data_IF_429919129983
#
_entry.id   IF_429919129983
#
_cell.length_a   1.000
_cell.length_b   1.000
_cell.length_c   1.000
_cell.angle_alpha   90.00
_cell.angle_beta   90.00
_cell.angle_gamma   90.00
#
_symmetry.space_group_name_H-M   'P 1'
#
loop_
_entity.id
_entity.type
_entity.pdbx_description
1 polymer ?
#
# COMPACT_ATOMS: atom_id res chain seq x y z
N UNK A 1 18.56 -7.40 -17.21
CA UNK A 1 19.68 -7.39 -16.38
C UNK A 1 19.74 -8.60 -15.70
N UNK A 2 20.32 -9.36 -14.89
CA UNK A 2 21.06 -10.61 -14.35
C UNK A 2 20.40 -10.74 -13.21
N UNK A 3 19.85 -12.24 -12.93
CA UNK A 3 19.49 -11.97 -11.31
C UNK A 3 20.73 -12.01 -10.42
N UNK A 4 20.46 -10.83 -9.68
CA UNK A 4 21.61 -10.13 -8.64
C UNK A 4 21.34 -10.78 -7.30
N UNK A 5 20.13 -11.38 -6.80
CA UNK A 5 19.91 -11.34 -5.22
C UNK A 5 19.83 -13.13 -5.28
N UNK A 6 19.58 -13.73 -3.89
CA UNK A 6 20.05 -14.93 -3.93
C UNK A 6 19.04 -15.90 -4.54
N UNK A 7 19.73 -17.48 -4.93
CA UNK A 7 18.99 -18.10 -5.25
C UNK A 7 17.22 -18.64 -4.91
N UNK A 8 16.53 -18.78 -5.65
CA UNK A 8 15.32 -19.52 -5.59
C UNK A 8 14.19 -20.24 -4.40
N UNK A 9 16.21 -20.95 -3.86
CA UNK A 9 15.51 -21.95 -2.76
C UNK A 9 15.72 -21.43 -1.35
N UNK A 10 17.00 -20.54 -1.61
CA UNK A 10 17.74 -19.71 -0.42
C UNK A 10 16.83 -18.60 0.07
N UNK A 11 16.02 -17.74 -1.10
CA UNK A 11 15.13 -17.04 -0.79
C UNK A 11 13.81 -17.75 -0.51
N UNK A 12 13.19 -18.85 -0.76
CA UNK A 12 12.30 -19.28 0.15
C UNK A 12 12.26 -19.53 2.02
N UNK A 13 13.57 -19.57 2.33
CA UNK A 13 13.77 -19.52 3.69
C UNK A 13 14.27 -18.62 4.38
N UNK A 14 14.54 -17.51 3.41
CA UNK A 14 15.39 -16.06 4.04
C UNK A 14 14.23 -15.68 4.80
N UNK A 15 15.00 -14.66 6.33
CA UNK A 15 14.25 -14.03 6.97
C UNK A 15 14.90 -12.79 7.07
N UNK A 16 13.74 -11.83 7.79
CA UNK A 16 15.05 -10.12 7.81
C UNK A 16 15.52 -10.41 9.14
N UNK A 17 16.57 -9.87 9.66
CA UNK A 17 17.48 -9.56 10.55
C UNK A 17 16.29 -8.36 11.01
N UNK A 18 15.93 -7.59 10.67
CA UNK A 18 15.12 -6.54 11.46
C UNK A 18 14.18 -6.35 12.66
N UNK A 19 14.89 -5.94 13.53
CA UNK A 19 14.05 -6.28 14.86
C UNK A 19 12.59 -5.15 14.85
N UNK A 20 11.67 -6.05 15.59
CA UNK A 20 10.19 -5.05 15.81
C UNK A 20 11.13 -4.45 16.97
N UNK A 21 10.34 -3.26 17.20
CA UNK A 21 10.45 -2.50 17.99
C UNK A 21 9.44 -2.97 19.58
N UNK A 22 9.88 -2.53 20.89
CA UNK A 22 8.97 -3.06 21.80
C UNK A 22 7.43 -2.60 21.69
N UNK A 23 7.76 -1.38 21.41
CA UNK A 23 6.49 -0.52 21.37
C UNK A 23 5.59 -0.90 20.41
N UNK A 24 5.94 -1.16 19.53
CA UNK A 24 5.34 -1.37 18.18
C UNK A 24 3.66 -1.32 18.17
N UNK A 25 3.30 -1.93 18.75
CA UNK A 25 1.95 -2.47 19.05
C UNK A 25 1.28 -1.30 19.40
N UNK A 26 1.61 -0.54 20.24
CA UNK A 26 0.93 0.46 21.25
C UNK A 26 1.36 1.45 20.36
N UNK A 27 2.39 1.86 19.62
CA UNK A 27 2.54 3.17 18.65
C UNK A 27 1.43 2.91 16.98
N UNK A 28 1.49 1.70 17.27
CA UNK A 28 0.13 1.83 16.01
C UNK A 28 -0.86 2.28 16.10
N UNK A 29 -1.64 1.30 17.49
CA UNK A 29 -2.59 1.37 18.24
C UNK A 29 -3.07 2.99 18.67
N UNK A 30 -1.84 3.79 19.17
CA UNK A 30 -2.08 5.17 19.04
C UNK A 30 -2.31 5.83 17.78
N UNK A 31 -1.77 5.68 16.94
CA UNK A 31 -1.32 6.23 15.92
C UNK A 31 -2.96 6.42 14.96
N UNK A 32 -3.50 4.74 14.84
CA UNK A 32 -4.80 4.98 14.34
C UNK A 32 -6.23 5.45 15.36
N UNK A 33 -5.38 5.17 16.79
CA UNK A 33 -6.83 5.98 17.74
C UNK A 33 -7.09 7.15 17.56
N UNK A 34 -6.05 8.34 17.10
CA UNK A 34 -5.56 9.36 17.07
C UNK A 34 -6.43 9.99 15.64
N UNK A 35 -6.20 9.07 14.46
CA UNK A 35 -6.82 9.73 13.52
C UNK A 35 -8.35 9.09 12.87
N UNK A 36 -9.19 7.78 14.19
CA UNK A 36 -10.28 7.81 14.32
C UNK A 36 -11.08 9.16 15.20
N UNK A 37 -10.22 9.46 16.29
CA UNK A 37 -11.23 10.55 17.01
C UNK A 37 -11.22 11.84 16.25
N UNK A 38 -10.41 12.04 15.50
CA UNK A 38 -10.00 13.26 14.22
C UNK A 38 -10.88 13.21 13.14
N UNK A 39 -11.59 12.33 13.16
CA UNK A 39 -12.36 11.55 11.77
C UNK A 39 -13.84 12.32 11.78
N UNK A 40 -14.16 12.72 10.52
CA UNK A 40 -15.66 13.18 9.85
C UNK A 40 -15.95 12.51 8.71
N UNK A 41 -17.43 12.51 8.44
CA UNK A 41 -18.14 11.53 7.80
C UNK A 41 -17.33 12.06 6.29
N UNK A 42 -17.13 10.56 5.80
CA UNK A 42 -16.64 11.03 4.71
C UNK A 42 -17.37 11.44 3.19
N UNK A 43 -17.41 12.57 2.41
CA UNK A 43 -17.81 12.78 1.16
C UNK A 43 -17.82 11.80 0.02
N UNK A 44 -19.02 11.73 -0.72
CA UNK A 44 -18.88 11.08 -2.01
C UNK A 44 -19.66 12.29 -2.90
N UNK A 45 -18.81 12.69 -3.86
CA UNK A 45 -19.44 13.58 -4.71
C UNK A 45 -18.93 12.72 -6.17
N UNK A 46 -21.13 12.65 -6.77
CA UNK A 46 -21.18 11.84 -8.00
C UNK A 46 -19.87 12.75 -9.14
N UNK A 47 -19.12 12.16 -9.76
CA UNK A 47 -18.80 12.50 -10.94
C UNK A 47 -19.16 12.18 -12.19
N UNK A 48 -19.04 12.71 -13.45
CA UNK A 48 -19.96 12.92 -14.64
C UNK A 48 -20.77 11.42 -15.18
N UNK A 49 -21.91 11.16 -14.42
CA UNK A 49 -22.63 9.86 -14.62
C UNK A 49 -22.82 9.07 -16.03
N UNK A 50 -23.04 9.98 -16.78
CA UNK A 50 -23.09 9.76 -17.68
C UNK A 50 -22.16 9.17 -18.82
N UNK A 51 -20.98 9.62 -18.34
CA UNK A 51 -19.41 8.90 -18.66
C UNK A 51 -18.85 7.41 -18.79
N UNK A 52 -19.87 6.67 -17.41
CA UNK A 52 -19.50 5.41 -17.06
C UNK A 52 -20.36 4.47 -17.55
N UNK A 53 -21.35 4.54 -18.44
CA UNK A 53 -22.50 3.70 -18.52
C UNK A 53 -22.93 2.93 -17.26
N UNK A 54 -22.50 1.51 -17.39
CA UNK A 54 -22.90 0.96 -16.58
C UNK A 54 -22.25 1.25 -15.26
N UNK A 55 -21.59 1.98 -14.85
CA UNK A 55 -21.08 2.41 -13.33
C UNK A 55 -20.97 3.66 -13.51
N UNK A 56 -20.97 3.92 -11.72
CA UNK A 56 -20.97 5.08 -10.80
C UNK A 56 -19.73 5.37 -10.50
N UNK A 57 -19.10 6.84 -10.60
CA UNK A 57 -18.26 6.92 -10.12
C UNK A 57 -17.68 8.34 -9.63
N UNK A 58 -17.68 8.16 -8.31
CA UNK A 58 -17.36 9.36 -7.04
C UNK A 58 -16.44 10.08 -7.08
N UNK A 59 -15.89 11.10 -6.55
CA UNK A 59 -14.94 11.78 -5.90
C UNK A 59 -15.15 11.74 -4.35
N UNK A 60 -14.30 11.08 -3.84
CA UNK A 60 -14.40 10.66 -2.33
C UNK A 60 -13.27 11.43 -2.11
N UNK A 61 -13.95 12.18 -0.01
CA UNK A 61 -12.90 13.29 0.45
C UNK A 61 -13.10 12.23 2.04
N UNK A 62 -12.25 12.10 2.36
CA UNK A 62 -12.28 10.96 3.79
C UNK A 62 -11.11 11.89 4.70
N UNK A 63 -10.94 11.54 6.26
CA UNK A 63 -10.24 11.69 6.94
C UNK A 63 -8.76 11.14 7.04
N UNK A 64 -7.81 11.32 6.75
CA UNK A 64 -6.56 10.39 7.35
C UNK A 64 -6.33 10.81 8.29
N UNK A 65 -4.59 10.24 8.76
CA UNK A 65 -4.03 10.81 9.83
C UNK A 65 -3.75 12.10 9.96
N UNK A 66 -3.97 12.59 11.47
CA UNK A 66 -4.57 13.47 12.10
C UNK A 66 -5.92 14.42 11.35
N UNK A 67 -6.88 14.18 11.07
CA UNK A 67 -7.82 14.54 10.57
C UNK A 67 -8.00 15.15 9.27
N UNK A 68 -6.72 14.96 8.32
CA UNK A 68 -6.01 15.86 6.95
C UNK A 68 -6.74 15.03 5.63
N UNK A 69 -7.67 15.70 4.99
CA UNK A 69 -8.32 15.28 3.67
C UNK A 69 -7.36 14.21 3.01
N UNK A 70 -7.80 13.50 2.53
CA UNK A 70 -7.23 12.25 2.09
C UNK A 70 -8.29 11.89 0.59
N UNK A 71 -8.11 12.08 -0.55
CA UNK A 71 -8.75 11.36 -1.90
C UNK A 71 -8.76 10.56 -2.79
N UNK A 72 -10.05 10.05 -2.76
CA UNK A 72 -9.75 9.14 -3.48
C UNK A 72 -11.16 8.48 -4.58
N UNK A 73 -11.01 7.81 -5.27
CA UNK A 73 -12.22 7.25 -6.37
C UNK A 73 -13.16 6.04 -5.96
N UNK A 74 -14.33 6.15 -6.21
CA UNK A 74 -14.99 5.65 -5.21
C UNK A 74 -15.89 4.80 -7.26
N UNK A 75 -15.29 3.38 -7.51
CA UNK A 75 -16.17 3.36 -8.47
C UNK A 75 -17.31 1.87 -8.13
N UNK A 76 -18.45 1.81 -8.60
CA UNK A 76 -19.74 0.93 -8.33
C UNK A 76 -20.44 0.17 -9.45
N UNK A 77 -20.73 -0.40 -9.32
CA UNK A 77 -21.34 -1.51 -10.34
C UNK A 77 -23.07 -0.81 -9.82
N UNK A 78 -23.74 0.27 -11.39
CA UNK A 78 -24.54 0.90 -11.46
C UNK A 78 -26.09 0.09 -10.85
N UNK A 79 -25.79 -1.19 -11.34
CA UNK A 79 -27.15 -2.61 -11.24
C UNK A 79 -26.72 -2.88 -9.68
N UNK A 80 -26.05 -2.61 -9.02
CA UNK A 80 -25.93 -3.72 -7.88
C UNK A 80 -26.74 -3.52 -6.90
N UNK A 81 -27.94 -3.99 -6.80
CA UNK A 81 -29.30 -3.41 -5.68
C UNK A 81 -28.82 -4.20 -4.08
N UNK A 82 -27.47 -4.92 -4.13
CA UNK A 82 -27.23 -5.15 -2.43
C UNK A 82 -26.21 -4.27 -2.65
N UNK A 83 -25.24 -4.57 -1.06
CA UNK A 83 -24.02 -4.57 -0.73
C UNK A 83 -22.88 -5.30 -1.33
N UNK A 84 -21.74 -4.80 -2.22
CA UNK A 84 -21.18 -5.30 -3.13
C UNK A 84 -19.29 -5.44 -2.05
N UNK A 85 -18.66 -6.56 -2.63
CA UNK A 85 -17.08 -6.60 -2.15
C UNK A 85 -17.00 -5.42 -2.71
N UNK A 86 -15.81 -5.31 -1.56
CA UNK A 86 -15.20 -3.70 -2.44
C UNK A 86 -13.37 -4.26 -2.41
N UNK A 87 -12.50 -3.41 -3.52
CA UNK A 87 -11.29 -3.69 -3.55
C UNK A 87 -10.84 -2.51 -3.03
N UNK A 88 -10.16 -1.97 -2.16
CA UNK A 88 -8.97 -0.73 -1.55
C UNK A 88 -7.65 -1.21 -2.77
N UNK A 89 -7.77 -0.06 -3.57
CA UNK A 89 -6.31 -0.28 -4.17
C UNK A 89 -5.47 1.13 -3.85
N UNK A 90 -4.00 0.79 -3.60
CA UNK A 90 -3.25 1.38 -3.20
C UNK A 90 -2.41 2.25 -4.73
N UNK A 91 -1.59 3.04 -4.81
CA UNK A 91 -0.63 3.59 -5.89
C UNK A 91 0.86 3.42 -5.24
N UNK A 92 1.43 3.16 -6.36
CA UNK A 92 3.02 3.35 -6.66
C UNK A 92 3.67 4.31 -6.02
N UNK A 93 4.79 4.29 -5.83
CA UNK A 93 5.82 5.45 -5.63
C UNK A 93 5.65 6.14 -6.71
N UNK A 94 5.36 7.69 -6.34
CA UNK A 94 5.58 9.11 -6.83
C UNK A 94 3.92 9.42 -7.74
N UNK A 95 3.03 7.87 -7.90
CA UNK A 95 1.72 8.67 -8.60
C UNK A 95 0.57 8.53 -7.30
N UNK A 96 -0.19 9.13 -8.27
CA UNK A 96 -1.26 9.67 -7.44
C UNK A 96 -2.64 8.86 -8.04
N UNK A 97 -4.02 9.12 -7.82
CA UNK A 97 -5.21 8.26 -7.42
C UNK A 97 -5.31 8.07 -9.70
N UNK A 98 -4.47 8.93 -10.02
CA UNK A 98 -5.28 9.54 -11.83
C UNK A 98 -6.50 9.44 -11.47
N UNK A 99 -6.50 9.16 -13.20
CA UNK A 99 -8.52 8.96 -13.75
C UNK A 99 -9.26 7.85 -12.87
N UNK A 100 -10.48 8.41 -12.77
CA UNK A 100 -11.70 7.23 -12.22
C UNK A 100 -11.38 6.20 -13.61
N UNK A 101 -11.54 6.58 -14.76
CA UNK A 101 -11.57 5.47 -16.32
C UNK A 101 -10.56 4.82 -16.18
N UNK A 102 -9.32 4.93 -15.46
CA UNK A 102 -8.55 3.78 -15.23
C UNK A 102 -8.03 2.41 -14.19
N UNK A 103 -9.47 2.65 -13.52
CA UNK A 103 -10.12 2.03 -12.80
C UNK A 103 -11.02 1.32 -12.42
N UNK A 104 -11.27 0.82 -14.34
CA UNK A 104 -13.14 0.45 -14.52
C UNK A 104 -13.15 -1.06 -14.29
N UNK A 105 -12.22 -1.98 -14.12
CA UNK A 105 -12.08 -2.95 -14.38
C UNK A 105 -13.04 -4.17 -13.70
N UNK A 106 -12.52 -3.56 -11.82
CA UNK A 106 -13.18 -4.12 -11.07
C UNK A 106 -14.78 -3.95 -10.71
N UNK A 107 -15.12 -2.65 -11.05
CA UNK A 107 -16.73 -2.06 -10.86
C UNK A 107 -17.66 -2.94 -12.13
N UNK A 108 -16.45 -3.20 -13.36
CA UNK A 108 -17.50 -3.94 -14.48
C UNK A 108 -17.25 -5.07 -14.44
N UNK A 109 -16.89 -5.78 -13.39
CA UNK A 109 -16.49 -7.28 -13.01
C UNK A 109 -18.01 -7.27 -11.57
N UNK A 110 -18.41 -6.30 -11.25
CA UNK A 110 -19.48 -6.45 -9.95
C UNK A 110 -18.90 -6.24 -8.70
N UNK A 111 -17.79 -5.56 -8.46
CA UNK A 111 -17.26 -4.66 -7.53
C UNK A 111 -17.09 -3.74 -7.04
N UNK A 112 -17.20 -2.99 -6.12
CA UNK A 112 -16.76 -1.63 -5.80
C UNK A 112 -15.19 -1.77 -5.54
N UNK A 113 -14.63 -0.40 -6.26
CA UNK A 113 -13.57 -0.34 -5.93
C UNK A 113 -13.22 1.60 -5.74
N UNK A 114 -12.54 1.02 -4.37
CA UNK A 114 -12.08 2.51 -3.87
C UNK A 114 -10.48 2.31 -4.53
N UNK A 115 -10.12 3.68 -5.09
CA UNK A 115 -8.50 4.04 -5.55
C UNK A 115 -7.91 5.12 -4.74
N UNK A 116 -7.23 4.77 -3.68
CA UNK A 116 -7.14 5.66 -3.32
C UNK A 116 -5.49 6.63 -3.29
N UNK A 117 -5.54 7.99 -2.85
CA UNK A 117 -4.67 8.83 -3.71
C UNK A 117 -3.52 9.06 -2.56
N UNK A 118 -2.26 9.07 -2.79
CA UNK A 118 -1.45 8.94 -1.87
C UNK A 118 -0.82 10.24 -1.30
N UNK A 119 -0.64 10.70 -0.70
CA UNK A 119 -0.70 11.93 0.13
C UNK A 119 0.82 12.62 -0.51
N UNK A 120 0.63 13.77 -0.52
CA UNK A 120 1.87 14.62 -0.88
C UNK A 120 2.83 13.76 -2.23
N UNK A 121 2.07 12.84 -2.91
CA UNK A 121 2.84 12.20 -4.37
C UNK A 121 1.55 12.38 -5.45
N UNK A 122 1.79 12.20 -6.56
CA UNK A 122 1.48 12.36 -7.94
C UNK A 122 1.86 13.38 -8.53
N UNK A 123 3.01 13.95 -8.28
CA UNK A 123 3.95 14.39 -9.44
C UNK A 123 4.26 14.21 -10.67
N UNK A 124 4.62 12.28 -10.66
CA UNK A 124 5.34 11.80 -11.33
C UNK A 124 4.25 10.74 -11.34
N UNK A 125 3.86 10.10 -12.96
CA UNK A 125 3.43 9.05 -13.72
C UNK A 125 1.75 8.86 -13.64
N UNK A 126 1.21 9.18 -12.56
CA UNK A 126 -0.54 9.41 -12.47
C UNK A 126 -0.40 10.76 -11.81
N UNK A 127 -1.52 11.56 -12.20
CA UNK A 127 -2.24 12.54 -11.25
C UNK A 127 -2.38 12.32 -9.57
N UNK A 128 -1.78 13.04 -8.71
CA UNK A 128 -2.65 13.10 -7.19
C UNK A 128 -3.20 13.90 -6.93
N UNK A 129 -4.04 14.27 -5.87
CA UNK A 129 -4.63 15.45 -5.74
C UNK A 129 -4.80 15.27 -3.72
N UNK A 130 -4.10 14.96 -3.26
CA UNK A 130 -3.97 14.78 -1.91
C UNK A 130 -2.78 15.34 -1.35
N UNK A 131 -2.83 16.51 -0.62
CA UNK A 131 -1.54 17.22 -0.06
C UNK A 131 -0.96 16.39 1.44
N UNK A 132 0.04 16.81 1.81
CA UNK A 132 0.41 16.49 3.72
C UNK A 132 0.61 18.20 4.07
N UNK A 133 -0.80 18.92 4.92
CA UNK A 133 -0.62 19.92 5.34
C UNK A 133 0.22 19.93 6.32
N UNK A 134 0.93 19.18 6.62
CA UNK A 134 2.00 18.93 8.11
C UNK A 134 3.02 19.69 7.41
N UNK A 135 3.57 19.43 6.34
CA UNK A 135 4.70 19.88 6.01
C UNK A 135 4.81 21.63 4.61
N UNK A 136 3.18 22.16 5.47
CA UNK A 136 3.57 23.35 4.82
C UNK A 136 2.02 23.56 3.47
N UNK A 137 2.10 24.76 2.36
CA UNK A 137 1.55 24.53 1.72
C UNK A 137 2.00 23.14 0.61
N UNK A 138 0.62 22.49 0.81
CA UNK A 138 1.14 21.11 0.04
C UNK A 138 -0.32 20.73 -0.91
N UNK A 139 0.50 20.18 -1.79
CA UNK A 139 -0.43 19.52 -3.17
C UNK A 139 0.48 18.42 -3.57
N UNK A 140 0.38 17.78 -4.74
CA UNK A 140 1.04 17.00 -5.70
C UNK A 140 2.36 17.25 -5.77
N UNK A 141 3.21 16.41 -5.49
CA UNK A 141 4.61 16.60 -5.51
C UNK A 141 5.30 15.34 -6.04
N UNK A 142 6.38 15.87 -6.31
CA UNK A 142 7.45 15.25 -6.95
C UNK A 142 8.11 14.28 -6.16
N UNK A 143 8.38 12.75 -6.32
CA UNK A 143 9.39 11.72 -5.43
C UNK A 143 9.87 12.17 -4.63
N UNK A 144 10.65 11.81 -3.12
CA UNK A 144 11.30 12.20 -2.51
C UNK A 144 11.04 12.44 -1.30
N UNK A 145 10.03 11.53 -0.70
CA UNK A 145 9.67 11.32 0.99
C UNK A 145 10.43 10.49 1.59
N UNK A 146 11.09 9.32 1.08
CA UNK A 146 11.93 8.50 1.91
C UNK A 146 12.57 8.93 3.44
N UNK A 147 13.14 10.44 3.25
CA UNK A 147 13.66 10.85 4.36
C UNK A 147 12.76 11.88 5.13
N UNK A 148 11.35 12.15 4.40
CA UNK A 148 10.93 13.35 5.52
C UNK A 148 10.27 12.80 6.98
N UNK A 149 10.97 13.59 7.72
CA UNK A 149 10.64 13.21 9.37
C UNK A 149 11.02 11.49 9.72
N UNK A 150 12.12 11.43 9.41
CA UNK A 150 13.08 10.17 9.46
C UNK A 150 13.51 9.65 10.49
N UNK A 151 14.28 11.00 11.47
CA UNK A 151 14.66 11.02 12.70
C UNK A 151 13.67 10.73 13.89
N UNK A 152 12.64 10.82 13.56
CA UNK A 152 11.62 10.57 14.79
C UNK A 152 10.15 9.36 14.30
N UNK A 153 10.20 8.31 14.46
CA UNK A 153 9.33 7.49 13.83
C UNK A 153 7.21 8.09 14.17
N UNK A 154 7.71 9.37 14.94
CA UNK A 154 6.28 9.85 15.29
C UNK A 154 5.75 11.07 13.67
N UNK A 155 6.79 11.51 13.38
CA UNK A 155 6.93 12.52 12.38
C UNK A 155 7.17 11.96 11.60
N UNK A 156 7.54 10.36 10.76
CA UNK A 156 8.12 10.10 9.68
C UNK A 156 7.18 9.75 8.94
N UNK A 157 6.76 10.27 7.47
CA UNK A 157 6.12 10.39 5.81
C UNK A 157 4.88 8.93 6.16
N UNK A 158 5.93 7.53 6.65
CA UNK A 158 4.91 6.64 6.26
C UNK A 158 4.22 5.88 7.30
N UNK A 159 4.31 6.79 8.65
CA UNK A 159 3.48 6.67 9.47
C UNK A 159 2.11 7.26 9.18
N UNK A 160 1.85 8.62 8.64
CA UNK A 160 1.15 9.10 8.30
C UNK A 160 0.36 8.38 7.11
N UNK A 161 1.19 7.81 6.26
CA UNK A 161 0.80 7.43 4.69
C UNK A 161 0.12 5.85 5.60
N UNK A 162 0.28 5.17 6.13
CA UNK A 162 -0.12 4.08 6.49
C UNK A 162 -1.41 3.82 7.52
N UNK A 163 -1.28 5.11 8.23
CA UNK A 163 -2.66 5.45 8.90
C UNK A 163 -3.92 5.86 7.72
N UNK A 164 -3.49 6.89 6.56
CA UNK A 164 -4.39 6.96 5.66
C UNK A 164 -4.80 5.64 4.87
N UNK A 165 -3.64 4.73 4.88
CA UNK A 165 -4.63 3.38 4.33
C UNK A 165 -5.64 2.60 4.51
N UNK A 166 -4.83 2.75 6.38
CA UNK A 166 -6.38 1.98 7.49
C UNK A 166 -7.67 2.60 7.13
N UNK A 167 -7.83 3.89 7.30
CA UNK A 167 -8.54 4.64 6.93
C UNK A 167 -9.29 4.81 6.11
N UNK A 168 -8.97 4.21 4.79
CA UNK A 168 -9.56 4.50 3.54
C UNK A 168 -10.26 2.83 4.04
N UNK A 169 -9.94 1.99 4.43
CA UNK A 169 -9.95 0.68 4.58
C UNK A 169 -11.55 0.73 5.34
N UNK A 170 -11.44 1.50 6.52
CA UNK A 170 -12.63 2.13 7.32
C UNK A 170 -13.87 2.70 6.44
N UNK A 171 -13.09 3.59 5.86
CA UNK A 171 -14.18 4.66 4.81
C UNK A 171 -14.95 3.03 4.14
N UNK A 172 -13.91 2.66 3.03
CA UNK A 172 -15.21 1.58 2.38
C UNK A 172 -15.92 0.67 3.26
N UNK A 173 -15.59 0.26 4.36
CA UNK A 173 -16.53 -0.60 5.16
C UNK A 173 -17.60 0.44 5.68
N UNK A 174 -17.64 1.71 5.73
CA UNK A 174 -18.86 2.18 6.39
C UNK A 174 -19.61 2.82 5.15
N UNK A 175 -19.33 2.79 3.79
CA UNK A 175 -20.28 2.83 3.01
C UNK A 175 -21.47 1.49 2.95
N UNK A 176 -22.63 2.53 2.55
CA UNK A 176 -23.58 1.84 2.64
C UNK A 176 -23.95 0.52 1.47
N UNK A 177 -23.41 0.17 -0.01
CA UNK A 177 -23.27 -0.17 -0.94
C UNK A 177 -22.03 -1.24 -0.73
N UNK A 178 -21.14 -1.25 0.02
CA UNK A 178 -20.44 -2.35 0.68
C UNK A 178 -20.22 -3.11 1.77
N UNK A 179 -19.98 -4.38 1.39
CA UNK A 179 -20.37 -5.00 2.12
C UNK A 179 -18.60 -5.02 3.02
N UNK A 180 -18.73 -5.22 4.17
CA UNK A 180 -17.74 -4.81 5.50
C UNK A 180 -17.37 -6.07 5.78
N UNK A 181 -17.31 -7.51 5.44
CA UNK A 181 -17.10 -8.72 5.64
C UNK A 181 -16.07 -8.77 4.10
N UNK A 182 -16.43 -8.37 3.00
CA UNK A 182 -15.59 -8.88 1.74
C UNK A 182 -14.85 -7.79 1.22
N UNK A 183 -13.75 -6.94 2.26
CA UNK A 183 -13.07 -5.99 1.17
C UNK A 183 -11.33 -6.91 1.19
N UNK A 184 -10.99 -6.58 0.01
CA UNK A 184 -10.13 -7.01 0.15
C UNK A 184 -9.01 -5.51 -0.75
N UNK A 185 -7.75 -5.28 -0.03
CA UNK A 185 -6.86 -4.64 -0.77
C UNK A 185 -5.36 -4.90 -1.30
N UNK A 186 -5.52 -3.95 -2.46
CA UNK A 186 -3.98 -4.62 -3.47
C UNK A 186 -3.73 -3.11 -4.26
N UNK A 187 -2.65 -3.41 -4.12
CA UNK A 187 -1.40 -2.70 -5.14
C UNK A 187 0.28 -3.12 -5.50
N UNK A 188 0.57 -2.56 -6.48
CA UNK A 188 2.08 -2.78 -7.06
C UNK A 188 2.87 -1.85 -6.23
N UNK A 189 4.05 -2.21 -5.82
CA UNK A 189 5.24 -1.53 -5.60
C UNK A 189 4.73 -0.65 -3.85
N UNK A 190 5.10 0.44 -3.74
CA UNK A 190 4.23 1.09 -2.81
C UNK A 190 3.26 0.65 -2.48
N UNK A 191 2.30 0.26 -3.40
CA UNK A 191 0.84 -0.09 -2.66
C UNK A 191 0.98 -1.35 -2.47
N UNK A 192 1.65 -2.25 -2.84
CA UNK A 192 1.61 -3.42 -2.07
C UNK A 192 2.21 -3.97 -0.79
N UNK A 193 3.29 -2.18 -0.55
CA UNK A 193 3.60 -2.14 0.96
C UNK A 193 2.44 -2.02 1.86
N UNK A 194 1.51 -0.67 1.38
CA UNK A 194 0.50 -0.15 2.17
C UNK A 194 -0.83 -1.12 2.19
N UNK A 195 -0.62 -2.27 0.68
CA UNK A 195 -1.85 -3.57 1.30
C UNK A 195 -1.01 -4.73 2.26
N UNK A 196 0.15 -4.61 2.49
CA UNK A 196 0.75 -5.60 3.52
C UNK A 196 0.37 -5.42 4.21
N UNK A 197 0.53 -3.39 5.01
CA UNK A 197 0.91 -2.95 6.07
C UNK A 197 -0.77 -2.78 6.39
N UNK A 198 -2.05 -2.53 5.87
CA UNK A 198 -3.33 -2.40 6.14
C UNK A 198 -3.77 -3.96 6.55
N UNK A 199 -2.90 -5.09 6.12
CA UNK A 199 -3.56 -6.28 6.27
C UNK A 199 -3.04 -6.62 7.80
N UNK A 200 -1.88 -5.93 7.82
CA UNK A 200 -1.64 -6.11 9.19
C UNK A 200 -1.90 -5.24 10.59
N UNK A 201 -2.70 -3.93 10.48
CA UNK A 201 -2.89 -3.07 11.18
C UNK A 201 -4.26 -3.24 11.52
N UNK A 202 -5.08 -3.74 10.72
CA UNK A 202 -6.43 -3.92 10.72
C UNK A 202 -7.06 -5.27 10.51
N UNK A 203 -6.15 -6.61 10.79
CA UNK A 203 -6.22 -7.73 10.20
C UNK A 203 -7.56 -8.41 10.49
N UNK A 204 -8.59 -8.20 11.21
CA UNK A 204 -10.35 -8.32 11.39
C UNK A 204 -10.91 -7.80 9.86
N UNK A 205 -10.39 -6.47 9.34
CA UNK A 205 -11.44 -5.97 8.40
C UNK A 205 -10.98 -6.16 7.03
N UNK A 206 -9.75 -6.70 6.83
CA UNK A 206 -9.06 -6.93 5.20
C UNK A 206 -9.04 -8.81 5.02
N UNK A 207 -10.52 -9.32 4.06
CA UNK A 207 -9.91 -11.00 4.46
C UNK A 207 -9.09 -11.24 2.75
N UNK A 208 -8.99 -10.14 2.19
CA UNK A 208 -7.96 -10.80 0.83
C UNK A 208 -6.72 -9.68 0.82
N UNK A 209 -5.65 -9.81 0.79
CA UNK A 209 -4.28 -9.07 0.70
C UNK A 209 -3.86 -9.41 -1.04
N UNK A 210 -3.29 -8.67 -1.95
CA UNK A 210 -3.24 -9.08 -2.91
C UNK A 210 -1.97 -7.69 -3.28
N UNK A 211 -0.73 -7.95 -3.20
CA UNK A 211 0.60 -7.14 -2.79
C UNK A 211 1.73 -7.57 -4.24
N UNK A 212 1.75 -6.76 -4.65
CA UNK A 212 2.64 -7.05 -5.70
C UNK A 212 3.79 -6.10 -6.28
N UNK A 213 5.18 -6.93 -5.97
CA UNK A 213 6.56 -6.20 -5.80
C UNK A 213 6.28 -5.68 -4.82
N UNK A 214 6.15 -5.93 -3.23
CA UNK A 214 5.64 -4.87 -2.46
C UNK A 214 7.11 -4.28 -2.21
N UNK A 215 7.14 -2.93 -1.70
CA UNK A 215 8.33 -2.03 -1.52
C UNK A 215 8.38 -1.96 0.27
N UNK A 216 9.28 -1.11 0.75
CA UNK A 216 9.23 -0.88 2.11
C UNK A 216 9.17 -2.58 3.08
N UNK A 217 10.37 -3.42 2.59
CA UNK A 217 10.17 -4.96 2.91
C UNK A 217 11.79 -4.72 3.31
N UNK A 218 11.94 -5.26 4.31
CA UNK A 218 13.44 -5.57 4.80
C UNK A 218 14.57 -4.14 4.79
N UNK A 219 13.56 -2.92 4.91
CA UNK A 219 14.67 -2.02 4.38
C UNK A 219 15.62 -1.67 4.49
N UNK A 220 16.32 -2.17 5.87
CA UNK A 220 17.99 -2.18 6.50
C UNK A 220 18.65 -2.95 5.23
N UNK A 221 18.16 -3.93 4.65
CA UNK A 221 18.74 -4.65 3.79
C UNK A 221 18.58 -4.03 2.40
N UNK A 222 17.36 -3.98 1.94
CA UNK A 222 17.14 -3.27 0.46
C UNK A 222 18.30 -2.25 0.39
N UNK A 223 18.19 -0.99 1.10
CA UNK A 223 19.32 0.20 0.88
C UNK A 223 20.29 -0.73 0.85
N UNK A 224 20.86 -1.74 0.77
CA UNK A 224 22.29 -2.52 0.64
C UNK A 224 22.28 -3.06 -0.53
N UNK A 225 21.49 -3.33 -1.38
CA UNK A 225 21.19 -4.07 -2.58
C UNK A 225 20.54 -3.49 -3.99
N UNK A 226 19.60 -2.34 -3.40
CA UNK A 226 18.78 -1.72 -4.69
C UNK A 226 19.75 -0.44 -5.31
N UNK A 227 19.75 -0.63 -6.22
CA UNK A 227 20.88 0.32 -6.70
C UNK A 227 19.66 1.39 -7.57
N UNK A 228 18.65 1.67 -7.67
CA UNK A 228 17.81 2.49 -8.10
C UNK A 228 16.45 3.22 -6.66
N UNK A 229 15.98 4.51 -7.55
CA UNK A 229 15.36 4.95 -6.29
C UNK A 229 13.93 4.27 -6.26
N UNK A 230 13.27 4.34 -4.73
CA UNK A 230 13.55 5.29 -4.21
C UNK A 230 14.29 4.77 -2.65
N UNK A 231 15.17 3.49 -2.58
CA UNK A 231 15.63 3.40 -1.51
C UNK A 231 17.23 3.90 -1.41
N UNK A 232 17.32 4.46 -2.27
CA UNK A 232 18.86 5.20 -3.14
C UNK A 232 18.21 6.51 -2.33
N UNK A 233 17.20 6.80 -1.78
CA UNK A 233 17.37 8.84 -1.57
C UNK A 233 17.73 8.38 0.17
N UNK A 234 17.50 7.10 0.93
CA UNK A 234 17.76 6.88 2.02
C UNK A 234 19.51 6.57 2.26
N UNK A 235 20.23 5.86 1.56
CA UNK A 235 21.57 5.77 0.84
C UNK A 235 22.34 7.30 0.54
N UNK A 236 21.59 8.05 0.08
CA UNK A 236 22.15 9.55 0.02
C UNK A 236 22.55 10.60 0.97
N UNK A 237 21.01 10.23 1.76
CA UNK A 237 20.83 10.89 3.09
C UNK A 237 22.34 10.39 4.33
N UNK A 238 22.24 8.84 4.32
CA UNK A 238 22.77 8.31 5.85
C UNK A 238 24.27 8.24 4.83
N UNK A 239 24.89 8.42 3.61
CA UNK A 239 25.96 8.78 3.32
C UNK A 239 27.05 10.17 3.79
N UNK A 240 26.09 11.21 3.89
CA UNK A 240 26.19 12.29 4.72
C UNK A 240 25.80 12.55 6.15
N UNK A 241 24.78 11.79 6.27
CA UNK A 241 24.34 11.85 7.81
C UNK A 241 24.94 10.28 8.60
N UNK A 242 26.35 9.94 9.20
CA UNK A 242 26.48 9.04 9.61
C UNK A 242 26.26 8.76 10.91
N UNK A 243 26.59 9.60 11.72
CA UNK A 243 26.32 9.66 13.20
C UNK A 243 24.72 9.43 13.43
N UNK A 244 23.42 9.20 12.55
CA UNK A 244 22.42 9.09 12.44
C UNK A 244 21.64 7.78 11.89
N UNK A 245 22.78 6.93 11.82
CA UNK A 245 22.39 5.35 11.15
C UNK A 245 21.45 5.12 12.06
N UNK A 246 21.76 4.49 13.57
CA UNK A 246 20.93 3.63 14.01
C UNK A 246 19.59 4.34 14.60
N UNK A 247 19.36 6.09 14.53
CA UNK A 247 18.35 6.66 14.55
C UNK A 247 17.40 6.35 13.19
N UNK A 248 17.44 6.47 12.13
CA UNK A 248 16.92 6.41 11.01
C UNK A 248 16.59 4.96 10.69
N UNK A 249 17.34 3.80 10.83
CA UNK A 249 16.99 2.20 10.98
C UNK A 249 15.91 1.81 11.87
N UNK A 250 16.45 2.55 12.93
CA UNK A 250 15.27 2.12 14.23
C UNK A 250 13.81 2.82 13.42
N UNK A 251 13.66 4.24 13.26
CA UNK A 251 12.75 4.52 12.56
C UNK A 251 11.55 3.78 11.39
N UNK A 252 12.69 3.33 10.67
CA UNK A 252 11.73 2.64 9.32
C UNK A 252 11.64 1.35 9.57
N UNK A 253 12.14 0.64 10.85
CA UNK A 253 12.25 -0.66 11.54
C UNK A 253 10.23 -0.78 12.41
N UNK A 254 9.71 0.76 12.04
CA UNK A 254 8.45 0.55 12.39
C UNK A 254 7.43 0.35 11.39
N UNK A 255 7.81 0.68 10.16
CA UNK A 255 7.02 1.04 8.87
C UNK A 255 7.25 -0.22 8.46
N UNK A 256 8.64 -1.24 8.50
CA UNK A 256 9.14 -2.45 7.99
C UNK A 256 7.70 -3.37 7.33
N UNK A 257 7.62 -3.85 6.55
CA UNK A 257 6.14 -4.80 6.37
C UNK A 257 7.30 -6.27 6.60
N UNK A 258 8.48 -6.28 6.65
CA UNK A 258 9.20 -7.64 7.46
C UNK A 258 8.94 -7.89 8.95
N UNK A 259 8.57 -7.02 9.46
CA UNK A 259 8.56 -6.57 10.58
C UNK A 259 6.97 -7.12 10.85
N UNK A 260 5.97 -6.21 9.67
CA UNK A 260 4.65 -6.29 10.32
C UNK A 260 3.93 -7.28 9.89
N UNK A 261 4.32 -8.26 8.55
CA UNK A 261 3.74 -9.36 8.07
C UNK A 261 3.09 -10.41 8.80
N UNK A 262 3.66 -10.44 10.24
CA UNK A 262 3.34 -11.20 11.16
C UNK A 262 2.05 -11.15 11.73
N UNK A 263 1.41 -10.10 11.53
CA UNK A 263 0.30 -9.73 12.12
C UNK A 263 -1.24 -10.15 11.08
N UNK A 264 -0.87 -10.55 9.82
CA UNK A 264 -1.67 -10.57 8.52
C UNK A 264 -2.18 -11.98 9.29
N UNK A 265 -3.65 -11.86 8.80
CA UNK A 265 -4.76 -12.68 9.04
C UNK A 265 -5.36 -13.45 7.68
N UNK A 266 -5.57 -11.94 6.90
CA UNK A 266 -6.05 -12.24 5.28
C UNK A 266 -4.68 -13.27 4.51
N UNK A 267 -5.74 -13.94 4.04
CA UNK A 267 -5.29 -14.74 2.67
C UNK A 267 -4.63 -13.84 2.12
N UNK A 268 -3.49 -13.72 1.51
CA UNK A 268 -2.40 -12.78 0.97
C UNK A 268 -1.92 -13.67 -0.39
N UNK A 269 -1.49 -12.55 -1.26
CA UNK A 269 -0.93 -12.99 -2.27
C UNK A 269 0.07 -12.08 -2.58
N UNK A 270 1.33 -12.54 -2.74
CA UNK A 270 2.87 -11.48 -3.60
C UNK A 270 2.86 -11.96 -4.59
N UNK A 271 3.60 -10.62 -5.67
CA UNK A 271 4.13 -11.42 -6.57
C UNK A 271 5.70 -10.96 -6.42
N UNK A 272 6.57 -11.42 -7.00
CA UNK A 272 8.20 -11.26 -7.23
C UNK A 272 8.74 -11.28 -8.80
N UNK A 273 9.71 -10.28 -8.93
CA UNK A 273 10.35 -10.70 -10.07
C UNK A 273 11.50 -10.92 -9.81
N UNK A 274 11.88 -11.77 -10.13
CA UNK A 274 13.73 -12.33 -9.28
C UNK A 274 14.73 -11.03 -10.86
N UNK A 275 14.58 -10.22 -11.17
CA UNK A 275 15.27 -9.66 -11.73
C UNK A 275 15.21 -7.91 -11.57
N UNK A 276 14.38 -7.77 -10.15
CA UNK A 276 13.64 -6.62 -9.71
C UNK A 276 14.82 -5.78 -9.06
N UNK A 277 15.09 -4.51 -8.98
CA UNK A 277 16.20 -3.93 -8.47
C UNK A 277 15.91 -2.55 -7.59
N UNK A 278 14.42 -2.75 -7.88
CA UNK A 278 13.58 -1.94 -7.31
C UNK A 278 13.27 -2.35 -5.81
N UNK A 279 12.47 -3.37 -5.80
CA UNK A 279 11.78 -4.15 -4.86
C UNK A 279 12.74 -5.49 -4.50
N UNK A 280 14.15 -5.70 -4.27
CA UNK A 280 14.79 -6.70 -4.37
C UNK A 280 14.53 -7.95 -4.06
N UNK A 281 14.43 -9.51 -4.70
CA UNK A 281 13.92 -10.80 -4.94
C UNK A 281 13.82 -10.72 -3.00
N UNK A 282 14.63 -11.01 -2.41
CA UNK A 282 14.69 -11.05 -0.68
C UNK A 282 14.16 -10.53 0.29
N UNK A 283 13.70 -9.05 -0.25
CA UNK A 283 13.60 -8.35 0.45
C UNK A 283 11.72 -8.52 1.06
N UNK A 284 11.06 -8.88 -0.97
CA UNK A 284 10.10 -9.57 -0.83
C UNK A 284 9.58 -10.59 -0.10
N UNK A 285 10.56 -11.95 -0.67
CA UNK A 285 10.54 -12.80 0.41
C UNK A 285 10.60 -12.87 2.30
N UNK A 286 11.36 -11.68 2.36
CA UNK A 286 11.38 -11.72 3.83
C UNK A 286 10.19 -11.10 4.55
N UNK A 287 9.34 -10.33 3.69
CA UNK A 287 8.16 -9.85 4.50
C UNK A 287 6.92 -11.56 3.89
N UNK A 288 6.88 -11.43 2.78
CA UNK A 288 6.36 -13.32 2.75
C UNK A 288 6.37 -14.01 3.63
N UNK A 289 7.60 -14.38 4.00
CA UNK A 289 8.01 -15.80 4.72
C UNK A 289 7.73 -15.43 6.11
N UNK A 290 7.40 -14.11 6.35
CA UNK A 290 7.35 -13.40 7.60
C UNK A 290 5.30 -13.46 7.78
N UNK A 291 4.64 -13.96 6.79
CA UNK A 291 3.14 -14.42 7.01
C UNK A 291 2.85 -15.84 7.36
N UNK A 292 2.10 -15.29 8.28
CA UNK A 292 1.03 -16.70 8.91
C UNK A 292 0.23 -17.13 8.76
N UNK A 293 -0.51 -16.75 8.14
CA UNK A 293 -1.97 -16.99 7.51
C UNK A 293 -1.56 -18.09 6.25
N UNK A 294 -2.84 -18.08 5.54
CA UNK A 294 -2.75 -19.07 4.52
C UNK A 294 -2.37 -18.10 3.09
N UNK A 295 -1.35 -18.20 2.23
CA UNK A 295 -0.55 -17.34 1.44
C UNK A 295 -0.11 -17.99 -0.02
N UNK A 296 0.09 -17.03 -0.89
CA UNK A 296 0.60 -17.75 -2.12
C UNK A 296 2.08 -16.66 -2.51
N UNK A 297 2.89 -17.15 -3.58
CA UNK A 297 4.21 -16.15 -4.31
C UNK A 297 3.57 -16.87 -5.52
N UNK A 298 3.33 -15.25 -6.63
CA UNK A 298 4.09 -15.47 -7.63
C UNK A 298 5.10 -15.36 -8.10
N UNK A 299 6.02 -16.03 -8.86
CA UNK A 299 7.38 -15.67 -9.05
C UNK A 299 7.24 -15.87 -10.05
N UNK A 300 8.06 -14.38 -11.00
CA UNK A 300 8.88 -14.20 -12.54
C UNK A 300 10.07 -14.27 -12.21
N UNK A 301 10.55 -15.43 -13.21
CA UNK A 301 11.85 -14.89 -13.03
C UNK A 301 12.80 -14.31 -14.01
N UNK A 302 12.12 -13.64 -15.50
CA UNK A 302 12.41 -13.00 -16.04
C UNK A 302 12.10 -11.09 -16.02
N UNK A 303 11.42 -11.13 -14.87
CA UNK A 303 10.77 -9.94 -14.55
C UNK A 303 11.06 -9.34 -13.30
N UNK A 304 11.86 -7.85 -13.87
CA UNK A 304 12.61 -6.56 -13.12
C UNK A 304 10.98 -6.38 -12.79
N UNK A 305 10.84 -4.88 -12.35
CA UNK A 305 9.77 -4.22 -11.68
C UNK A 305 9.07 -3.79 -12.43
N UNK A 306 8.16 -5.18 -12.80
CA UNK A 306 6.94 -4.90 -13.73
C UNK A 306 6.39 -6.35 -14.21
N UNK A 307 5.31 -6.07 -14.05
CA UNK A 307 4.36 -7.68 -13.87
C UNK A 307 3.92 -8.15 -15.57
N UNK A 308 4.03 -9.36 -15.70
CA UNK A 308 3.20 -9.85 -16.82
C UNK A 308 1.73 -9.60 -16.90
N UNK A 309 1.40 -9.48 -18.13
CA UNK A 309 0.04 -8.93 -18.67
C UNK A 309 -1.24 -10.06 -17.74
N UNK A 310 -1.14 -11.21 -18.02
CA UNK A 310 -1.94 -12.61 -17.26
C UNK A 310 -2.26 -12.10 -16.18
N UNK A 311 -1.38 -11.79 -15.02
CA UNK A 311 -1.13 -11.46 -13.43
C UNK A 311 -2.67 -10.42 -13.32
N UNK A 312 -3.14 -9.62 -13.69
CA UNK A 312 -4.31 -8.76 -13.84
C UNK A 312 -4.91 -9.55 -13.50
N UNK A 313 -5.23 -10.50 -14.64
CA UNK A 313 -6.69 -11.89 -14.81
C UNK A 313 -6.41 -12.63 -13.64
N UNK A 314 -5.28 -13.39 -13.53
CA UNK A 314 -5.02 -13.76 -12.51
C UNK A 314 -5.86 -12.82 -11.09
N UNK A 315 -5.24 -11.96 -10.72
CA UNK A 315 -5.35 -11.14 -9.32
C UNK A 315 -7.39 -11.07 -9.36
N UNK A 316 -7.88 -10.90 -10.65
CA UNK A 316 -9.17 -10.53 -10.95
C UNK A 316 -10.28 -11.91 -10.44
N UNK A 317 -9.69 -13.12 -10.92
CA UNK A 317 -10.08 -14.42 -10.78
C UNK A 317 -10.06 -14.17 -9.46
N UNK A 318 -9.06 -14.58 -8.97
CA UNK A 318 -8.65 -14.77 -7.25
C UNK A 318 -9.54 -13.67 -6.30
N UNK A 319 -9.30 -12.51 -6.59
CA UNK A 319 -10.52 -11.34 -5.82
C UNK A 319 -12.01 -12.56 -6.30
N UNK A 320 -12.61 -12.76 -7.07
CA UNK A 320 -13.68 -13.13 -8.01
C UNK A 320 -14.37 -14.24 -6.67
N UNK A 321 -13.37 -15.41 -6.60
CA UNK A 321 -13.20 -16.37 -5.69
C UNK A 321 -13.61 -16.54 -4.61
N UNK A 322 -12.38 -15.38 -3.94
CA UNK A 322 -12.27 -14.89 -2.62
C UNK A 322 -13.37 -14.22 -1.38
N UNK A 323 -13.88 -13.21 -2.62
CA UNK A 323 -15.10 -12.46 -2.18
C UNK A 323 -16.26 -12.82 -2.91
N UNK A 324 -16.70 -14.07 -3.04
CA UNK A 324 -17.72 -14.50 -3.85
C UNK A 324 -19.05 -15.10 -2.32
#
# INVERSE_FOLDING_TARGET
MPQFDLPLDELREYRSQTVAPNDLDGYWEEAIREARELATPAAFEPRKPEAYGPLEAFDVTFSGAAGHPVRAWFLHPRAATAPVACRVTFIGYGGGRGLPAEHTLYAAAGFAELVVDTRAQGGVGSAGATGDPGAGESGPEAAGVMTRGILDPRTYYYRRLYVDAVRAVETAAADPRVDPQRIGVSGFSQGGALSLSTAALVPNMVRLCQADMPYLCDIEHAITLAPDRPYTELVDYLAQHHDQVATVLRTLSYVDNAVLAARIRARTTVSVGLMDTICPPSTVFAAFNAIGAQKDIAVYPYSGHALPGHHVERQLEEFAREMA
#
